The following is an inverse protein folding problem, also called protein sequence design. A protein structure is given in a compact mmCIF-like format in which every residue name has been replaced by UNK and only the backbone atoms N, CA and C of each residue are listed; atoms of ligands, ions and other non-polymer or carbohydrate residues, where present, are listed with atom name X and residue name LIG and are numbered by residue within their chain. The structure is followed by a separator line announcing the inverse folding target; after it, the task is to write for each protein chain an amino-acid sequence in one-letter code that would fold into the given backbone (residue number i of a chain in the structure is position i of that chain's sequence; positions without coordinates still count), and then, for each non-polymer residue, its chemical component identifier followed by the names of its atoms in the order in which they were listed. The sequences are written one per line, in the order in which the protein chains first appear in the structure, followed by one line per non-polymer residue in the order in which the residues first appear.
data_IF_807104764861
#
_entry.id   IF_807104764861
#
_cell.length_a   1.000
_cell.length_b   1.000
_cell.length_c   1.000
_cell.angle_alpha   90.00
_cell.angle_beta   90.00
_cell.angle_gamma   90.00
#
_symmetry.space_group_name_H-M   'P 1'
#
loop_
_entity.id
_entity.type
_entity.pdbx_description
1 polymer ?
#
# COMPACT_ATOMS: atom_id res chain seq x y z
N UNK A 1 9.84 -19.08 9.90
CA UNK A 1 10.08 -17.60 10.61
C UNK A 1 8.76 -17.45 11.54
N UNK A 2 8.83 -17.53 12.92
CA UNK A 2 7.90 -16.66 14.17
C UNK A 2 7.26 -14.97 12.99
N UNK A 3 6.12 -15.13 12.78
CA UNK A 3 5.18 -13.69 12.65
C UNK A 3 4.73 -13.17 13.81
N UNK A 4 5.79 -12.15 14.60
CA UNK A 4 5.34 -10.93 15.39
C UNK A 4 4.31 -10.32 15.07
N UNK A 5 2.82 -11.05 15.25
CA UNK A 5 1.44 -10.34 15.28
C UNK A 5 1.32 -9.21 16.35
N UNK A 6 1.51 -8.66 15.80
CA UNK A 6 1.13 -7.56 17.00
C UNK A 6 0.09 -7.24 17.10
N UNK A 7 -1.45 -7.13 18.24
CA UNK A 7 -2.48 -7.31 18.21
C UNK A 7 -2.68 -5.47 17.37
N UNK A 8 -3.45 -5.00 16.86
CA UNK A 8 -3.77 -4.00 16.33
C UNK A 8 -3.41 -2.60 17.35
N UNK A 9 -4.18 -2.90 18.68
CA UNK A 9 -4.34 -1.61 19.99
C UNK A 9 -2.36 -1.63 20.19
N UNK A 10 -1.70 -2.80 20.39
CA UNK A 10 -0.50 -2.71 20.36
C UNK A 10 0.63 -1.91 19.48
N UNK A 11 0.10 -2.05 18.43
CA UNK A 11 0.97 -1.31 17.08
C UNK A 11 0.76 0.01 16.80
N UNK A 12 0.05 0.28 17.78
CA UNK A 12 -0.41 1.75 17.48
C UNK A 12 0.35 2.89 18.09
N UNK A 13 1.00 4.09 17.91
CA UNK A 13 1.98 4.81 18.51
C UNK A 13 0.82 5.36 19.68
N UNK A 14 0.73 5.78 20.57
CA UNK A 14 0.04 6.01 21.64
C UNK A 14 -0.96 7.91 21.45
N UNK A 15 -0.34 8.51 20.54
CA UNK A 15 -0.64 9.85 19.84
C UNK A 15 -1.99 9.55 18.82
N UNK A 16 -1.79 8.06 18.55
CA UNK A 16 -3.10 7.79 17.51
C UNK A 16 -3.93 7.51 18.01
N UNK A 17 -3.83 6.96 19.32
CA UNK A 17 -5.16 6.60 19.72
C UNK A 17 -5.98 7.56 20.76
N UNK A 18 -5.50 8.83 21.34
CA UNK A 18 -5.68 9.89 21.15
C UNK A 18 -6.42 11.08 20.22
N UNK A 19 -6.54 10.78 18.84
CA UNK A 19 -6.95 11.16 17.67
C UNK A 19 -8.17 10.50 17.40
N UNK A 20 -9.38 11.29 17.58
CA UNK A 20 -10.69 10.84 17.08
C UNK A 20 -10.78 11.30 15.80
N UNK A 21 -11.01 10.35 14.72
CA UNK A 21 -11.51 10.95 13.49
C UNK A 21 -12.89 10.81 13.50
N UNK A 22 -13.27 11.91 12.64
CA UNK A 22 -14.60 12.28 11.99
C UNK A 22 -15.37 11.01 12.09
N UNK A 23 -16.67 10.88 12.06
CA UNK A 23 -17.23 9.66 11.27
C UNK A 23 -17.55 9.82 9.67
N UNK A 24 -17.92 10.98 9.82
CA UNK A 24 -17.71 10.83 8.18
C UNK A 24 -16.44 10.56 7.18
N UNK A 25 -15.43 10.57 7.84
CA UNK A 25 -13.87 11.02 7.34
C UNK A 25 -13.81 8.97 7.18
N UNK A 26 -14.11 8.70 8.22
CA UNK A 26 -14.10 7.03 8.85
C UNK A 26 -15.04 6.17 7.42
N UNK A 27 -16.35 6.89 6.90
CA UNK A 27 -17.14 6.32 6.05
C UNK A 27 -16.80 6.60 5.03
N UNK A 28 -16.28 7.52 4.68
CA UNK A 28 -15.63 8.06 3.38
C UNK A 28 -14.72 7.31 2.90
N UNK A 29 -13.64 6.91 3.88
CA UNK A 29 -12.14 6.18 3.57
C UNK A 29 -13.13 4.65 3.51
N UNK A 30 -13.68 4.27 4.14
CA UNK A 30 -14.38 2.41 4.06
C UNK A 30 -14.95 2.76 2.49
N UNK A 31 -15.57 3.41 2.19
CA UNK A 31 -16.03 3.73 0.72
C UNK A 31 -14.86 3.80 -0.59
N UNK A 32 -14.12 4.63 0.11
CA UNK A 32 -13.07 4.32 -1.04
C UNK A 32 -12.21 3.15 -1.21
N UNK A 33 -11.64 2.56 0.14
CA UNK A 33 -11.56 1.44 0.28
C UNK A 33 -12.14 -0.07 -0.11
N UNK A 34 -13.39 0.27 -0.31
CA UNK A 34 -14.26 -0.40 -0.92
C UNK A 34 -14.16 -0.80 -2.38
N UNK A 35 -14.79 0.50 -2.93
CA UNK A 35 -13.96 0.86 -4.45
C UNK A 35 -12.88 0.03 -5.07
N UNK A 36 -11.85 0.22 -4.23
CA UNK A 36 -10.39 -0.22 -4.53
C UNK A 36 -10.59 -1.80 -4.76
N UNK A 37 -11.06 -2.46 -3.64
CA UNK A 37 -11.04 -3.68 -3.53
C UNK A 37 -12.04 -4.42 -4.29
N UNK A 38 -13.02 -3.42 -4.74
CA UNK A 38 -13.80 -4.01 -5.86
C UNK A 38 -13.59 -4.22 -7.48
N UNK A 39 -12.59 -2.94 -7.31
CA UNK A 39 -11.86 -3.02 -8.79
C UNK A 39 -10.76 -3.98 -9.27
N UNK A 40 -10.43 -4.38 -7.79
CA UNK A 40 -9.08 -5.52 -7.92
C UNK A 40 -10.06 -6.60 -8.46
N UNK A 41 -10.95 -7.01 -7.46
CA UNK A 41 -11.55 -8.33 -8.10
C UNK A 41 -12.05 -8.30 -9.23
N UNK A 42 -12.63 -7.44 -9.90
CA UNK A 42 -12.77 -7.27 -11.05
C UNK A 42 -11.98 -7.73 -12.06
N UNK A 43 -10.36 -7.30 -11.91
CA UNK A 43 -9.25 -7.26 -12.38
C UNK A 43 -8.95 -8.49 -12.60
N UNK A 44 -8.71 -8.86 -11.11
CA UNK A 44 -7.97 -10.80 -11.28
C UNK A 44 -9.63 -11.39 -11.24
N UNK A 45 -10.45 -11.24 -11.37
CA UNK A 45 -11.88 -12.16 -11.91
C UNK A 45 -11.63 -12.36 -13.64
N UNK A 46 -11.18 -10.94 -14.47
CA UNK A 46 -11.30 -11.03 -15.40
C UNK A 46 -9.98 -11.94 -16.15
N UNK A 47 -9.12 -12.35 -14.90
CA UNK A 47 -7.61 -12.57 -15.18
C UNK A 47 -6.46 -11.82 -16.25
N UNK A 48 -6.82 -10.56 -15.80
CA UNK A 48 -6.25 -9.15 -16.50
C UNK A 48 -4.63 -8.68 -15.92
N UNK A 49 -3.71 -8.47 -16.71
CA UNK A 49 -2.36 -7.91 -15.91
C UNK A 49 -2.04 -7.11 -15.23
N UNK A 50 -1.53 -7.76 -13.97
CA UNK A 50 -0.84 -6.67 -12.99
C UNK A 50 -1.13 -5.58 -13.28
N UNK A 51 -0.60 -5.10 -14.47
CA UNK A 51 -0.36 -3.32 -14.70
C UNK A 51 -2.03 -2.70 -14.29
N UNK A 52 -3.02 -3.57 -14.33
CA UNK A 52 -4.36 -3.30 -14.28
C UNK A 52 -4.97 -3.10 -12.83
N UNK A 53 -3.79 -3.52 -11.67
CA UNK A 53 -3.96 -3.70 -10.05
C UNK A 53 -3.78 -1.90 -9.97
N UNK A 54 -2.47 -0.63 -10.99
CA UNK A 54 -2.00 -0.02 -10.31
C UNK A 54 -3.04 1.30 -10.62
N UNK A 55 -3.71 1.30 -11.36
CA UNK A 55 -4.75 2.42 -11.51
C UNK A 55 -6.11 2.37 -10.37
N UNK A 56 -6.29 1.39 -9.69
CA UNK A 56 -7.29 0.99 -8.27
C UNK A 56 -6.47 1.44 -7.40
N UNK A 57 -5.17 1.24 -7.24
CA UNK A 57 -4.28 1.25 -6.13
C UNK A 57 -3.87 3.08 -6.05
N UNK A 58 -3.41 3.44 -6.67
CA UNK A 58 -3.05 4.94 -7.33
C UNK A 58 -4.23 5.59 -7.01
N UNK A 59 -5.56 5.30 -7.41
CA UNK A 59 -6.91 6.06 -7.27
C UNK A 59 -6.79 6.17 -5.77
N UNK A 60 -6.84 4.95 -5.13
CA UNK A 60 -7.45 4.65 -3.96
C UNK A 60 -6.37 5.39 -2.37
N UNK A 61 -5.21 5.62 -3.06
CA UNK A 61 -4.36 6.01 -2.41
C UNK A 61 -4.09 7.99 -2.83
N UNK A 62 -4.44 8.51 -3.73
CA UNK A 62 -4.53 9.46 -4.07
C UNK A 62 -5.75 10.47 -3.65
N UNK A 63 -7.06 9.53 -3.39
CA UNK A 63 -8.10 9.89 -2.69
C UNK A 63 -8.40 9.64 -1.30
N UNK A 64 -7.26 9.46 -0.34
CA UNK A 64 -7.27 9.15 1.00
C UNK A 64 -5.83 9.86 1.45
N UNK A 65 -4.89 9.35 1.83
CA UNK A 65 -3.89 9.68 2.18
C UNK A 65 -2.91 10.26 1.64
N UNK A 66 -2.94 10.21 0.33
CA UNK A 66 -1.54 11.04 -0.52
C UNK A 66 -2.00 11.94 -1.36
N UNK A 67 -3.58 13.01 -0.83
CA UNK A 67 -3.45 13.78 -2.31
C UNK A 67 -3.45 14.72 -2.68
N UNK A 68 -1.97 15.21 -1.73
CA UNK A 68 -1.12 16.50 -2.09
C UNK A 68 -0.06 15.44 -2.91
N UNK A 69 0.30 14.08 -3.29
CA UNK A 69 1.51 13.81 -2.88
C UNK A 69 1.79 13.21 -4.80
N UNK A 70 2.29 13.07 -5.41
CA UNK A 70 2.32 12.71 -6.17
C UNK A 70 2.77 11.02 -6.41
N UNK A 71 1.90 10.25 -7.13
CA UNK A 71 1.76 8.91 -7.16
C UNK A 71 2.06 8.24 -8.62
N UNK A 72 3.12 7.67 -9.06
CA UNK A 72 3.88 7.12 -9.81
C UNK A 72 4.61 6.25 -10.32
N UNK A 73 4.65 5.16 -11.44
CA UNK A 73 5.00 4.55 -12.06
C UNK A 73 6.89 4.41 -11.74
N UNK A 74 7.63 3.75 -11.24
CA UNK A 74 8.81 3.96 -11.51
C UNK A 74 9.98 2.75 -11.56
N UNK A 75 10.43 2.40 -13.05
CA UNK A 75 11.52 1.14 -13.82
C UNK A 75 10.57 0.28 -13.46
N UNK A 76 10.98 -0.62 -12.41
CA UNK A 76 10.80 -2.06 -12.04
C UNK A 76 9.74 -2.32 -10.75
N UNK A 77 9.53 -1.09 -10.37
CA UNK A 77 8.35 -0.69 -8.94
C UNK A 77 7.30 -0.48 -9.73
N UNK A 78 5.90 -0.80 -8.86
CA UNK A 78 4.30 -0.79 -9.63
C UNK A 78 4.46 0.81 -9.00
N UNK A 79 4.68 1.12 -8.10
CA UNK A 79 4.05 2.47 -7.85
C UNK A 79 5.24 3.40 -6.75
N UNK A 80 5.27 4.38 -7.01
CA UNK A 80 5.96 5.40 -5.85
C UNK A 80 5.70 6.31 -5.35
N UNK A 81 5.46 6.67 -3.99
CA UNK A 81 4.75 7.57 -3.55
C UNK A 81 5.98 8.82 -3.56
N UNK A 82 6.04 9.67 -3.81
CA UNK A 82 6.76 10.93 -3.58
C UNK A 82 6.65 11.74 -2.27
N UNK A 83 7.28 12.61 -1.63
CA UNK A 83 7.30 13.31 -0.99
C UNK A 83 6.20 14.84 -0.61
N UNK A 84 6.43 15.23 -2.12
CA UNK A 84 5.85 16.23 -2.73
C UNK A 84 4.67 16.44 -3.58
N UNK A 85 4.16 17.56 -4.64
CA UNK A 85 3.27 17.21 -5.28
C UNK A 85 3.95 16.72 -6.89
N UNK A 86 4.85 16.62 -6.76
CA UNK A 86 5.24 16.62 -8.39
C UNK A 86 6.79 14.72 -7.96
N UNK A 87 7.03 14.61 -9.38
CA UNK A 87 8.03 13.16 -9.50
C UNK A 87 9.82 14.17 -9.09
N UNK A 88 9.50 15.26 -8.65
CA UNK A 88 10.91 15.97 -8.60
C UNK A 88 11.72 16.02 -6.70
N UNK A 89 10.84 15.62 -6.46
CA UNK A 89 10.69 15.23 -4.90
C UNK A 89 11.73 13.83 -4.60
N UNK A 90 11.62 13.74 -3.36
CA UNK A 90 12.49 12.50 -2.36
C UNK A 90 11.25 11.21 -2.45
N UNK A 91 11.71 10.12 -2.95
CA UNK A 91 10.28 8.74 -2.74
C UNK A 91 10.11 8.93 -1.20
N UNK A 92 9.13 8.86 -0.81
CA UNK A 92 8.43 8.67 0.82
C UNK A 92 7.86 6.81 0.90
N UNK A 93 7.50 6.64 -0.14
CA UNK A 93 6.84 5.29 -0.58
C UNK A 93 6.92 4.24 -1.48
N UNK A 94 8.04 3.58 -1.84
CA UNK A 94 7.88 2.42 -2.92
C UNK A 94 6.56 1.32 -2.26
N UNK A 95 5.54 0.99 -3.50
CA UNK A 95 4.64 -0.29 -3.44
C UNK A 95 5.22 -1.46 -4.67
N UNK A 96 4.80 -2.53 -4.30
CA UNK A 96 4.77 -3.83 -5.56
C UNK A 96 3.32 -4.04 -5.03
N UNK A 97 2.45 -4.29 -6.30
CA UNK A 97 0.66 -5.07 -5.81
C UNK A 97 1.16 -6.33 -7.02
N UNK A 98 0.54 -7.35 -6.38
CA UNK A 98 0.89 -8.68 -6.31
C UNK A 98 -1.03 -8.90 -6.89
N UNK A 99 -1.60 -10.02 -7.88
CA UNK A 99 -2.69 -10.58 -7.79
C UNK A 99 -2.83 -11.42 -6.78
N UNK A 100 -4.01 -10.99 -6.24
CA UNK A 100 -4.42 -12.06 -5.29
C UNK A 100 -4.24 -13.84 -5.29
N UNK A 101 -4.53 -14.22 -6.86
CA UNK A 101 -4.24 -15.35 -7.21
C UNK A 101 -2.62 -16.07 -7.56
N UNK A 102 -1.91 -14.55 -7.24
CA UNK A 102 -0.54 -15.35 -7.55
C UNK A 102 -0.13 -15.56 -6.46
N UNK A 103 -0.07 -16.54 -5.72
CA UNK A 103 0.83 -17.40 -4.26
C UNK A 103 2.20 -17.48 -3.77
N UNK A 104 2.80 -17.91 -5.23
CA UNK A 104 3.76 -18.05 -5.58
C UNK A 104 4.96 -16.86 -5.38
N UNK A 105 4.89 -15.99 -5.80
CA UNK A 105 5.46 -15.17 -5.98
C UNK A 105 5.61 -14.18 -4.71
N UNK A 106 4.66 -14.42 -3.59
CA UNK A 106 4.68 -13.49 -2.43
C UNK A 106 5.87 -14.43 -1.91
N UNK A 107 6.14 -15.59 -1.52
CA UNK A 107 7.37 -16.27 -0.81
C UNK A 107 8.86 -15.29 -1.23
N UNK A 108 9.04 -14.98 -2.69
CA UNK A 108 10.03 -14.62 -3.09
C UNK A 108 10.15 -13.19 -2.61
N UNK A 109 9.00 -12.78 -2.71
CA UNK A 109 9.29 -10.85 -2.31
C UNK A 109 9.33 -10.25 -1.22
N UNK A 110 9.15 -11.35 0.24
CA UNK A 110 9.73 -11.29 1.06
C UNK A 110 11.03 -11.81 1.47
N UNK A 111 12.10 -12.49 0.20
CA UNK A 111 13.32 -12.69 0.32
C UNK A 111 14.23 -11.51 -0.55
N UNK A 112 13.46 -11.20 -1.40
CA UNK A 112 14.49 -10.19 -2.29
C UNK A 112 14.76 -8.86 -1.62
N UNK A 113 13.94 -8.05 -0.49
CA UNK A 113 13.94 -7.01 -0.24
C UNK A 113 14.76 -6.74 1.00
N UNK A 114 15.04 -7.83 1.73
CA UNK A 114 16.02 -8.05 3.09
C UNK A 114 17.49 -7.40 3.05
N UNK A 115 17.86 -7.14 1.54
CA UNK A 115 19.28 -6.93 1.13
C UNK A 115 19.28 -5.10 0.95
N UNK A 116 18.40 -4.47 1.29
CA UNK A 116 18.60 -2.82 1.18
C UNK A 116 17.79 -1.98 2.19
N UNK A 117 16.61 -1.93 2.95
CA UNK A 117 15.87 -0.69 3.01
C UNK A 117 15.48 -1.41 4.87
N UNK A 118 15.13 -0.25 4.98
CA UNK A 118 15.29 -0.55 6.95
C UNK A 118 13.71 -0.89 7.50
N UNK A 119 13.03 -1.01 6.51
CA UNK A 119 11.43 -1.29 7.62
C UNK A 119 10.47 -1.50 5.91
N UNK A 120 9.40 -3.04 5.95
CA UNK A 120 8.50 -3.03 5.15
C UNK A 120 7.57 -3.24 5.82
N UNK A 121 6.02 -2.38 5.18
CA UNK A 121 4.83 -3.09 5.80
C UNK A 121 4.14 -3.99 4.32
N UNK A 122 4.00 -4.89 4.92
CA UNK A 122 2.93 -6.09 3.96
C UNK A 122 1.21 -5.92 4.59
N UNK A 123 0.39 -4.87 3.64
CA UNK A 123 -1.09 -5.38 3.60
C UNK A 123 -1.32 -6.08 3.13
N UNK A 124 -1.79 -7.01 3.97
CA UNK A 124 -2.86 -8.06 2.88
C UNK A 124 -4.22 -7.50 3.17
N UNK A 125 -4.67 -7.26 2.35
CA UNK A 125 -6.77 -7.22 2.59
C UNK A 125 -7.69 -8.68 2.11
N UNK A 126 -8.57 -8.27 3.02
CA UNK A 126 -9.15 -9.93 3.40
C UNK A 126 -9.21 -10.48 1.89
N UNK A 127 -9.38 -10.07 0.86
CA UNK A 127 -9.67 -10.31 -0.33
C UNK A 127 -8.59 -10.83 -1.14
N UNK A 128 -7.16 -10.40 -0.49
CA UNK A 128 -6.17 -11.32 -1.37
C UNK A 128 -4.78 -10.47 -1.93
N UNK A 129 -5.53 -8.97 -2.39
CA UNK A 129 -5.02 -8.46 -2.53
C UNK A 129 -3.59 -8.30 -1.56
N UNK A 130 -2.49 -7.60 -2.08
CA UNK A 130 -1.54 -7.86 -1.16
C UNK A 130 -0.30 -6.79 -1.44
N UNK A 131 -0.26 -5.41 -0.71
CA UNK A 131 0.28 -4.32 -1.26
C UNK A 131 1.64 -4.23 -0.07
N UNK A 132 3.09 -5.06 -0.70
CA UNK A 132 4.24 -4.13 0.16
C UNK A 132 4.76 -2.78 0.15
N UNK A 133 5.02 -1.99 1.28
CA UNK A 133 5.34 -0.66 1.24
C UNK A 133 6.68 -1.08 1.74
N UNK A 134 6.92 0.15 1.28
CA UNK A 134 9.05 0.48 1.97
C UNK A 134 8.93 1.91 2.33
N UNK A 135 9.25 2.61 3.15
CA UNK A 135 8.90 3.21 3.52
C UNK A 135 10.83 4.14 4.03
N UNK A 136 11.15 4.72 2.69
CA UNK A 136 12.68 5.75 2.65
C UNK A 136 12.74 6.43 3.74
N UNK A 137 13.36 5.98 5.03
CA UNK A 137 13.42 7.41 6.06
C UNK A 137 14.03 8.64 5.68
N UNK A 138 14.09 9.49 5.08
CA UNK A 138 14.72 10.77 5.59
C UNK A 138 15.34 10.77 6.63
N UNK A 139 16.57 10.51 6.99
CA UNK A 139 17.09 10.80 8.21
C UNK A 139 17.68 12.35 8.35
N UNK A 140 16.57 12.64 9.45
CA UNK A 140 16.84 14.10 10.03
C UNK A 140 18.04 13.77 11.05
#
# INVERSE_FOLDING_TARGET
MKTNKLEPQKALNPAYKKFKPLRADIDDFSLKLQDCINAINLVDSRNESEEHLKSPISKFLSSTFYSENEINTKEKIDLAIYLGNDATSDIGVLIEAKKPSNKSEFRQLNNSIKKGFKKYYCITFEKGLIIKTTTLNTLS
#
